data_IF_510178239884
#
_entry.id   IF_510178239884
#
_cell.length_a   1.000
_cell.length_b   1.000
_cell.length_c   1.000
_cell.angle_alpha   90.00
_cell.angle_beta   90.00
_cell.angle_gamma   90.00
#
_symmetry.space_group_name_H-M   'P 1'
#
loop_
_entity.id
_entity.type
_entity.pdbx_description
1 polymer ?
#
# COMPACT_ATOMS: atom_id res chain seq x y z
N UNK A 1 -15.91 -7.43 -14.07
CA UNK A 1 -15.26 -6.28 -13.40
C UNK A 1 -13.70 -5.66 -14.15
N UNK A 2 -13.08 -5.43 -13.78
CA UNK A 2 -11.66 -4.71 -14.17
C UNK A 2 -10.41 -5.31 -13.02
N UNK A 3 -9.79 -5.90 -12.97
CA UNK A 3 -7.93 -5.53 -12.17
C UNK A 3 -7.51 -4.38 -12.51
N UNK A 4 -7.14 -3.98 -10.78
CA UNK A 4 -6.37 -3.12 -10.90
C UNK A 4 -4.96 -3.75 -9.99
N UNK A 5 -4.19 -3.17 -10.51
CA UNK A 5 -2.75 -3.15 -9.58
C UNK A 5 -2.29 -1.62 -8.81
N UNK A 6 -2.86 -1.61 -7.19
CA UNK A 6 -2.59 -1.16 -6.64
C UNK A 6 -1.16 -1.28 -5.33
N UNK A 7 -0.76 0.06 -5.63
CA UNK A 7 0.38 0.01 -4.35
C UNK A 7 0.42 0.98 -3.66
N UNK A 8 0.75 1.06 -2.25
CA UNK A 8 1.15 2.08 -1.25
C UNK A 8 2.72 1.95 -1.39
N UNK A 9 3.52 3.33 -1.01
CA UNK A 9 4.70 2.98 -0.31
C UNK A 9 4.87 4.29 0.76
N UNK A 10 6.00 3.81 1.63
CA UNK A 10 6.47 4.91 2.50
C UNK A 10 7.80 4.54 2.93
N UNK A 11 8.43 6.03 2.97
CA UNK A 11 9.82 6.16 3.08
C UNK A 11 9.98 7.15 4.34
N UNK A 12 10.32 6.07 5.21
CA UNK A 12 10.42 6.85 6.93
C UNK A 12 11.29 7.92 6.89
N UNK A 13 12.50 7.73 6.38
CA UNK A 13 13.65 8.88 6.18
C UNK A 13 13.11 10.41 5.83
N UNK A 14 12.46 10.21 4.95
CA UNK A 14 11.66 11.55 3.95
C UNK A 14 10.45 11.64 4.25
N UNK A 15 9.61 10.88 5.43
CA UNK A 15 7.88 10.59 5.31
C UNK A 15 7.06 10.89 4.62
N UNK A 16 7.72 10.65 3.36
CA UNK A 16 6.71 10.36 1.98
C UNK A 16 5.85 9.15 1.76
N UNK A 17 4.63 9.81 1.59
CA UNK A 17 3.94 8.53 1.78
C UNK A 17 3.39 8.67 -0.30
N UNK A 18 2.90 7.25 -1.10
CA UNK A 18 2.76 7.70 -2.34
C UNK A 18 2.06 6.58 -2.49
N UNK A 19 1.06 6.80 -3.33
CA UNK A 19 -0.33 5.74 -4.10
C UNK A 19 -0.07 5.72 -5.33
N UNK A 20 -0.10 4.44 -5.81
CA UNK A 20 -0.18 4.13 -7.30
C UNK A 20 -1.52 2.98 -7.76
N UNK A 21 -1.77 3.55 -9.01
CA UNK A 21 -2.91 2.66 -9.64
C UNK A 21 -2.54 1.95 -11.02
N UNK A 22 -2.34 0.91 -11.56
CA UNK A 22 -1.86 0.62 -12.62
C UNK A 22 -0.45 0.86 -13.06
N UNK A 23 0.47 0.86 -11.77
CA UNK A 23 1.84 1.82 -11.88
C UNK A 23 2.08 3.29 -12.65
N UNK A 24 0.95 3.86 -11.88
CA UNK A 24 1.09 5.09 -12.34
C UNK A 24 0.83 5.98 -10.73
N UNK A 25 2.12 6.74 -10.87
CA UNK A 25 1.47 7.60 -9.07
C UNK A 25 0.35 8.53 -9.32
N UNK A 26 -0.71 8.21 -8.28
CA UNK A 26 -1.43 9.43 -8.20
C UNK A 26 -1.97 10.03 -7.25
N UNK A 27 -0.93 9.68 -6.05
CA UNK A 27 -1.20 10.52 -4.69
C UNK A 27 -0.05 10.86 -4.22
N UNK A 28 0.71 11.88 -4.02
CA UNK A 28 1.77 12.18 -2.51
C UNK A 28 1.20 12.78 -1.46
N UNK A 29 1.53 12.23 -0.19
CA UNK A 29 1.40 12.46 0.90
C UNK A 29 2.79 12.74 1.71
N UNK A 30 3.04 13.81 1.98
CA UNK A 30 4.05 14.20 2.99
C UNK A 30 3.38 14.05 5.10
N UNK A 31 4.16 13.63 5.25
CA UNK A 31 4.30 13.61 7.05
C UNK A 31 5.76 13.62 7.58
N UNK A 32 5.79 13.93 8.53
CA UNK A 32 7.23 14.09 9.65
C UNK A 32 8.30 13.00 9.37
N UNK A 33 9.11 13.46 8.91
CA UNK A 33 9.92 12.25 9.04
C UNK A 33 10.41 11.93 10.50
N UNK A 34 11.14 10.41 9.85
CA UNK A 34 10.83 9.49 11.10
C UNK A 34 10.08 8.77 11.50
N UNK A 35 8.86 9.05 11.63
CA UNK A 35 7.44 8.04 12.18
C UNK A 35 7.70 6.55 11.47
N UNK A 36 7.44 5.58 12.13
CA UNK A 36 7.42 4.55 11.72
C UNK A 36 5.99 4.11 11.92
N UNK A 37 5.31 3.42 10.25
CA UNK A 37 3.92 2.69 10.23
C UNK A 37 4.17 1.59 11.19
N UNK A 38 3.40 1.56 12.32
CA UNK A 38 3.38 0.35 13.08
C UNK A 38 1.96 -0.40 13.19
N UNK A 39 1.46 -1.35 13.46
CA UNK A 39 0.20 -1.79 13.46
C UNK A 39 -0.52 -1.41 14.98
N UNK A 40 -1.58 -0.95 15.06
CA UNK A 40 -2.37 -0.90 16.26
C UNK A 40 -2.32 -2.30 17.40
N UNK A 41 -1.63 -1.65 18.38
CA UNK A 41 -1.48 -2.48 19.20
C UNK A 41 -2.84 -3.31 20.11
N UNK A 42 -3.94 -2.51 19.73
CA UNK A 42 -4.75 -3.40 20.39
C UNK A 42 -5.34 -4.37 18.98
N UNK A 43 -4.57 -4.25 17.90
CA UNK A 43 -5.15 -5.61 17.08
C UNK A 43 -3.71 -6.97 16.82
N UNK A 44 -4.09 -7.88 17.01
CA UNK A 44 -3.44 -8.52 16.65
C UNK A 44 -2.67 -9.29 15.41
N UNK A 45 -3.89 -8.90 14.40
CA UNK A 45 -3.65 -9.52 12.93
C UNK A 45 -3.63 -8.87 12.14
N UNK A 46 -3.00 -9.26 10.94
CA UNK A 46 -2.80 -8.19 9.72
C UNK A 46 -3.67 -8.84 8.94
N UNK A 47 -5.01 -8.10 8.12
CA UNK A 47 -6.04 -8.57 7.47
C UNK A 47 -6.01 -8.06 6.12
N UNK A 48 -6.38 -9.17 5.15
CA UNK A 48 -6.61 -8.69 3.93
C UNK A 48 -8.47 -9.00 3.56
N UNK A 49 -8.76 -7.64 2.93
CA UNK A 49 -10.06 -7.77 2.45
C UNK A 49 -11.13 -7.58 3.41
N UNK A 50 -10.65 -6.89 4.67
CA UNK A 50 -11.59 -6.60 5.73
C UNK A 50 -10.97 -5.30 6.62
N UNK A 51 -11.44 -4.43 6.84
CA UNK A 51 -11.31 -3.30 7.70
C UNK A 51 -12.03 -2.91 8.61
N UNK A 52 -11.59 -3.37 10.19
CA UNK A 52 -11.64 -2.97 11.26
C UNK A 52 -12.50 -1.85 11.69
N UNK A 53 -12.16 -1.05 10.79
CA UNK A 53 -12.54 0.96 11.02
C UNK A 53 -14.10 0.63 10.32
N UNK A 54 -14.91 0.35 10.84
CA UNK A 54 -16.16 0.35 10.18
C UNK A 54 -17.23 -1.32 9.48
N UNK A 55 -16.03 -2.21 10.44
CA UNK A 55 -16.18 -3.65 10.22
C UNK A 55 -16.75 -4.00 8.91
N UNK A 56 -16.10 -3.48 7.76
CA UNK A 56 -16.39 -3.74 6.17
C UNK A 56 -15.68 -5.40 5.83
N UNK A 57 -16.57 -5.65 4.91
CA UNK A 57 -15.79 -6.30 3.99
C UNK A 57 -15.38 -6.00 2.76
N UNK A 58 -14.75 -6.20 2.01
CA UNK A 58 -14.45 -5.73 0.29
C UNK A 58 -14.93 -6.56 -0.39
N UNK A 59 -15.64 -6.32 -1.23
CA UNK A 59 -16.59 -6.85 -1.92
C UNK A 59 -15.81 -7.26 -3.84
N UNK A 60 -15.04 -8.23 -3.69
CA UNK A 60 -14.22 -7.82 -4.84
C UNK A 60 -13.43 -9.45 -5.16
N UNK A 61 -12.35 -9.64 -5.57
CA UNK A 61 -11.05 -10.36 -5.63
C UNK A 61 -9.77 -9.99 -5.57
N UNK A 62 -8.88 -10.50 -4.55
CA UNK A 62 -7.94 -9.89 -4.19
C UNK A 62 -6.88 -10.88 -4.54
N UNK A 63 -6.08 -10.85 -5.35
CA UNK A 63 -4.40 -11.72 -5.74
C UNK A 63 -3.20 -10.65 -5.97
N UNK A 64 -2.68 -11.25 -5.68
CA UNK A 64 -0.97 -11.28 -5.67
C UNK A 64 -0.09 -9.93 -4.91
N UNK A 65 -0.77 -10.93 -3.14
CA UNK A 65 -0.68 -9.76 -2.45
C UNK A 65 1.27 -9.79 -2.08
N UNK A 66 1.64 -8.56 -1.77
CA UNK A 66 3.01 -8.57 -1.49
C UNK A 66 3.33 -7.55 -0.21
N UNK A 67 4.14 -7.63 0.41
CA UNK A 67 4.20 -6.41 1.49
C UNK A 67 6.26 -6.75 1.11
N UNK A 68 6.81 -5.42 1.72
CA UNK A 68 8.23 -4.88 1.68
C UNK A 68 8.84 -4.41 2.27
N UNK A 69 9.93 -4.26 2.59
CA UNK A 69 10.94 -3.97 3.82
C UNK A 69 11.30 -2.36 3.90
N UNK A 70 11.17 -2.10 2.50
CA UNK A 70 11.80 -0.80 1.79
C UNK A 70 10.39 0.14 1.17
N UNK A 71 10.76 1.12 1.17
CA UNK A 71 9.93 1.85 0.04
C UNK A 71 10.54 1.77 -1.65
N UNK A 72 9.85 0.91 -2.61
CA UNK A 72 9.88 0.80 -3.48
C UNK A 72 9.09 2.70 -4.74
N UNK A 73 10.36 2.26 -5.49
CA UNK A 73 10.35 3.44 -6.42
C UNK A 73 9.54 3.49 -7.11
N UNK A 74 9.21 4.89 -8.40
CA UNK A 74 7.87 5.25 -9.06
C UNK A 74 8.50 3.96 -10.11
N UNK A 75 9.67 3.73 -10.45
CA UNK A 75 9.92 2.73 -11.50
C UNK A 75 10.02 1.30 -11.06
N UNK A 76 10.25 0.74 -9.78
CA UNK A 76 10.17 -0.37 -9.02
C UNK A 76 8.11 -1.18 -9.28
N UNK A 77 7.51 0.07 -9.39
CA UNK A 77 6.37 0.18 -9.04
C UNK A 77 6.27 0.06 -10.60
N UNK A 78 6.23 0.55 -11.24
CA UNK A 78 5.69 0.36 -12.84
C UNK A 78 6.39 -0.93 -13.40
N UNK A 79 7.58 -1.43 -13.21
CA UNK A 79 8.07 -2.75 -13.35
C UNK A 79 6.95 -3.64 -12.61
N UNK A 80 6.62 -3.69 -11.70
CA UNK A 80 5.90 -4.36 -11.44
C UNK A 80 4.46 -4.72 -12.11
N UNK A 81 3.71 -3.58 -12.46
CA UNK A 81 2.52 -3.35 -13.13
C UNK A 81 2.77 -4.63 -14.11
N UNK A 82 3.96 -3.97 -14.97
CA UNK A 82 4.21 -4.47 -16.36
C UNK A 82 4.20 -5.96 -16.34
N UNK A 83 4.79 -7.05 -15.03
CA UNK A 83 5.25 -8.03 -14.57
C UNK A 83 4.14 -8.91 -14.58
N UNK A 84 2.78 -8.10 -14.21
CA UNK A 84 1.55 -8.87 -14.03
C UNK A 84 0.58 -9.14 -15.49
#
# INVERSE_FOLDING_TARGET
GSWYHVAGTYNKATGEQKLYVNGQLVNTRIHPAGNTVVPLTWYSDMRIGHSMNGNSYFNGKIDDVRLYNKALTNQEVQDLYNAL
#
